data_IF_669184429342
#
_entry.id   IF_669184429342
#
_cell.length_a   1.000
_cell.length_b   1.000
_cell.length_c   1.000
_cell.angle_alpha   90.00
_cell.angle_beta   90.00
_cell.angle_gamma   90.00
#
_symmetry.space_group_name_H-M   'P 1'
#
loop_
_entity.id
_entity.type
_entity.pdbx_description
1 polymer ?
2 non-polymer ?
#
# COMPACT_ATOMS: atom_id res chain seq x y z
N UNK A 1 1.75 -10.01 7.96
CA UNK A 1 1.14 -11.04 7.10
C UNK A 1 2.22 -11.81 6.36
N UNK A 2 1.81 -12.72 5.47
CA UNK A 2 2.76 -13.51 4.71
C UNK A 2 2.37 -13.59 3.23
N UNK A 3 1.25 -14.23 2.96
CA UNK A 3 0.75 -14.42 1.59
C UNK A 3 0.45 -13.09 0.90
N UNK A 4 -0.29 -12.22 1.57
CA UNK A 4 -0.67 -10.92 1.01
C UNK A 4 0.53 -10.14 0.49
N UNK A 5 1.61 -10.12 1.26
CA UNK A 5 2.80 -9.40 0.88
C UNK A 5 3.43 -10.00 -0.38
N UNK A 6 3.55 -11.33 -0.40
CA UNK A 6 4.13 -12.03 -1.54
C UNK A 6 3.33 -11.77 -2.81
N UNK A 7 2.01 -11.74 -2.68
CA UNK A 7 1.11 -11.49 -3.80
C UNK A 7 1.37 -10.10 -4.40
N UNK A 8 1.67 -9.15 -3.53
CA UNK A 8 1.94 -7.79 -3.96
C UNK A 8 3.30 -7.69 -4.65
N UNK A 9 4.29 -8.36 -4.09
CA UNK A 9 5.64 -8.35 -4.64
C UNK A 9 5.67 -8.84 -6.09
N UNK A 10 4.99 -9.96 -6.35
CA UNK A 10 4.96 -10.54 -7.69
C UNK A 10 4.09 -9.72 -8.64
N UNK A 11 3.34 -8.77 -8.09
CA UNK A 11 2.45 -7.94 -8.89
C UNK A 11 3.09 -6.59 -9.23
N UNK A 12 3.59 -5.90 -8.21
CA UNK A 12 4.20 -4.59 -8.40
C UNK A 12 5.41 -4.66 -9.33
N UNK A 13 6.20 -5.72 -9.20
CA UNK A 13 7.39 -5.89 -10.04
C UNK A 13 7.03 -6.12 -11.51
N UNK A 14 5.76 -6.39 -11.76
CA UNK A 14 5.31 -6.61 -13.13
C UNK A 14 4.91 -5.28 -13.78
N UNK A 15 4.76 -4.25 -12.95
CA UNK A 15 4.39 -2.92 -13.44
C UNK A 15 5.51 -1.92 -13.21
N UNK A 16 5.97 -1.81 -11.97
CA UNK A 16 7.03 -0.88 -11.63
C UNK A 16 8.39 -1.48 -11.98
N UNK A 17 8.49 -2.80 -11.94
CA UNK A 17 9.74 -3.47 -12.26
C UNK A 17 10.73 -3.41 -11.10
N UNK A 18 11.82 -2.68 -11.29
CA UNK A 18 12.84 -2.56 -10.25
C UNK A 18 12.53 -1.38 -9.33
N UNK A 19 11.57 -0.56 -9.72
CA UNK A 19 11.19 0.60 -8.93
C UNK A 19 10.11 0.24 -7.90
N UNK A 20 9.86 -1.05 -7.76
CA UNK A 20 8.86 -1.57 -6.83
C UNK A 20 9.33 -1.42 -5.38
N UNK A 21 8.39 -1.37 -4.42
CA UNK A 21 8.71 -1.23 -3.01
C UNK A 21 9.30 -2.52 -2.43
N UNK A 22 10.13 -2.38 -1.41
CA UNK A 22 10.75 -3.53 -0.78
C UNK A 22 9.75 -4.25 0.12
N UNK A 23 9.94 -5.55 0.30
CA UNK A 23 9.06 -6.36 1.13
C UNK A 23 9.03 -5.82 2.55
N UNK A 24 10.19 -5.32 3.01
CA UNK A 24 10.31 -4.76 4.36
C UNK A 24 9.44 -3.52 4.51
N UNK A 25 9.23 -2.80 3.41
CA UNK A 25 8.41 -1.60 3.43
C UNK A 25 6.94 -1.99 3.49
N UNK A 26 6.57 -2.96 2.67
CA UNK A 26 5.19 -3.45 2.62
C UNK A 26 4.78 -4.04 3.96
N UNK A 27 5.63 -4.92 4.49
CA UNK A 27 5.35 -5.56 5.76
C UNK A 27 5.18 -4.59 6.91
N UNK A 28 5.95 -3.50 6.88
CA UNK A 28 5.88 -2.49 7.92
C UNK A 28 4.67 -1.57 7.74
N UNK A 29 4.38 -1.23 6.50
CA UNK A 29 3.26 -0.34 6.19
C UNK A 29 1.92 -1.01 6.49
N UNK A 30 1.84 -2.31 6.25
CA UNK A 30 0.62 -3.07 6.48
C UNK A 30 0.20 -2.99 7.94
N UNK A 31 1.16 -3.09 8.85
CA UNK A 31 0.88 -3.02 10.27
C UNK A 31 0.39 -1.63 10.65
N UNK A 32 0.85 -0.62 9.91
CA UNK A 32 0.47 0.76 10.16
C UNK A 32 -1.00 0.95 9.81
N UNK A 33 -1.43 0.32 8.72
CA UNK A 33 -2.82 0.40 8.27
C UNK A 33 -3.77 -0.16 9.32
N UNK A 34 -3.34 -1.24 9.95
CA UNK A 34 -4.15 -1.89 10.97
C UNK A 34 -4.15 -1.11 12.27
N UNK A 35 -2.97 -0.67 12.71
CA UNK A 35 -2.86 0.09 13.96
C UNK A 35 -3.64 1.41 13.89
N UNK A 36 -3.74 1.99 12.70
CA UNK A 36 -4.46 3.23 12.52
C UNK A 36 -5.96 2.99 12.37
N UNK A 37 -6.36 1.73 12.36
CA UNK A 37 -7.77 1.39 12.23
C UNK A 37 -8.32 1.70 10.86
N UNK A 38 -7.44 1.68 9.86
CA UNK A 38 -7.85 1.96 8.49
C UNK A 38 -8.39 0.69 7.85
N UNK A 39 -7.72 -0.41 8.13
CA UNK A 39 -8.12 -1.71 7.59
C UNK A 39 -8.05 -2.77 8.68
N UNK A 40 -8.95 -3.74 8.61
CA UNK A 40 -8.97 -4.81 9.59
C UNK A 40 -7.96 -5.89 9.24
N UNK A 41 -7.95 -6.30 7.98
CA UNK A 41 -7.02 -7.32 7.53
C UNK A 41 -6.23 -6.84 6.31
N UNK A 42 -5.03 -7.39 6.08
CA UNK A 42 -4.20 -7.02 4.93
C UNK A 42 -4.88 -7.37 3.61
N UNK A 43 -5.77 -8.35 3.66
CA UNK A 43 -6.51 -8.79 2.48
C UNK A 43 -7.53 -7.74 2.05
N UNK A 44 -7.74 -6.73 2.90
CA UNK A 44 -8.69 -5.66 2.59
C UNK A 44 -8.18 -4.78 1.46
N UNK A 45 -6.90 -4.96 1.13
CA UNK A 45 -6.26 -4.20 0.07
C UNK A 45 -6.85 -4.53 -1.30
N UNK A 46 -7.59 -5.64 -1.37
CA UNK A 46 -8.21 -6.05 -2.63
C UNK A 46 -9.47 -5.22 -2.90
N UNK A 47 -9.82 -4.35 -1.96
CA UNK A 47 -10.98 -3.48 -2.09
C UNK A 47 -10.53 -2.13 -2.64
N UNK A 48 -10.82 -1.84 -3.93
CA UNK A 48 -10.41 -0.60 -4.58
C UNK A 48 -11.12 0.63 -4.02
N UNK A 49 -12.33 0.43 -3.49
CA UNK A 49 -13.08 1.53 -2.93
C UNK A 49 -12.49 2.05 -1.62
N UNK A 50 -11.85 1.16 -0.88
CA UNK A 50 -11.25 1.52 0.40
C UNK A 50 -9.92 2.25 0.23
N UNK A 51 -9.42 2.32 -1.01
CA UNK A 51 -8.15 3.00 -1.28
C UNK A 51 -8.25 4.51 -1.10
N UNK A 52 -9.44 5.04 -1.33
CA UNK A 52 -9.68 6.49 -1.22
C UNK A 52 -9.36 7.03 0.18
N UNK A 53 -10.03 6.55 1.25
CA UNK A 53 -9.77 7.03 2.62
C UNK A 53 -8.33 6.82 3.05
N UNK A 54 -7.75 5.70 2.65
CA UNK A 54 -6.37 5.38 3.01
C UNK A 54 -5.40 6.40 2.40
N UNK A 55 -5.55 6.64 1.11
CA UNK A 55 -4.69 7.59 0.40
C UNK A 55 -4.83 8.98 1.02
N UNK A 56 -6.06 9.37 1.32
CA UNK A 56 -6.33 10.67 1.92
C UNK A 56 -5.68 10.79 3.30
N UNK A 57 -5.85 9.75 4.12
CA UNK A 57 -5.29 9.72 5.47
C UNK A 57 -3.77 9.82 5.44
N UNK A 58 -3.15 9.08 4.50
CA UNK A 58 -1.70 9.07 4.39
C UNK A 58 -1.17 10.44 3.99
N UNK A 59 -1.77 11.04 2.96
CA UNK A 59 -1.34 12.35 2.51
C UNK A 59 -1.53 13.39 3.62
N UNK A 60 -2.55 13.18 4.43
CA UNK A 60 -2.85 14.08 5.54
C UNK A 60 -1.74 14.03 6.60
N UNK A 61 -1.44 12.83 7.08
CA UNK A 61 -0.41 12.66 8.09
C UNK A 61 0.97 13.04 7.56
N UNK A 62 1.15 12.89 6.25
CA UNK A 62 2.42 13.21 5.61
C UNK A 62 2.66 14.71 5.59
N UNK A 63 1.65 15.48 5.19
CA UNK A 63 1.77 16.93 5.11
C UNK A 63 1.72 17.59 6.49
N UNK A 64 1.23 16.86 7.49
CA UNK A 64 1.13 17.41 8.84
C UNK A 64 2.32 17.03 9.72
N UNK A 65 2.67 15.74 9.72
CA UNK A 65 3.79 15.27 10.55
C UNK A 65 5.13 15.37 9.83
N UNK A 66 5.10 15.42 8.52
CA UNK A 66 6.33 15.51 7.76
C UNK A 66 6.97 14.14 7.56
N UNK A 67 6.13 13.12 7.47
CA UNK A 67 6.60 11.75 7.28
C UNK A 67 5.81 11.09 6.16
N UNK A 68 6.51 10.73 5.10
CA UNK A 68 5.88 10.09 3.96
C UNK A 68 6.40 8.66 3.79
N UNK A 69 6.89 8.08 4.88
CA UNK A 69 7.42 6.72 4.84
C UNK A 69 6.44 5.72 4.27
N UNK A 70 5.24 5.70 4.83
CA UNK A 70 4.20 4.78 4.37
C UNK A 70 3.60 5.27 3.04
N UNK A 71 3.62 6.58 2.86
CA UNK A 71 3.08 7.21 1.65
C UNK A 71 3.83 6.76 0.40
N UNK A 72 5.15 6.66 0.51
CA UNK A 72 5.98 6.26 -0.61
C UNK A 72 5.68 4.82 -1.03
N UNK A 73 5.60 3.94 -0.04
CA UNK A 73 5.31 2.54 -0.30
C UNK A 73 3.90 2.37 -0.85
N UNK A 74 2.94 3.07 -0.22
CA UNK A 74 1.54 2.99 -0.65
C UNK A 74 1.39 3.45 -2.08
N UNK A 75 2.02 4.56 -2.42
CA UNK A 75 1.93 5.11 -3.76
C UNK A 75 2.32 4.10 -4.84
N UNK A 76 3.34 3.31 -4.57
CA UNK A 76 3.80 2.30 -5.52
C UNK A 76 2.81 1.15 -5.60
N UNK A 77 2.41 0.64 -4.45
CA UNK A 77 1.46 -0.47 -4.38
C UNK A 77 0.13 -0.07 -5.00
N UNK A 78 -0.31 1.15 -4.69
CA UNK A 78 -1.56 1.68 -5.21
C UNK A 78 -1.53 1.74 -6.73
N UNK A 79 -0.44 2.28 -7.28
CA UNK A 79 -0.31 2.37 -8.71
C UNK A 79 -0.35 1.01 -9.39
N UNK A 80 0.34 0.04 -8.80
CA UNK A 80 0.37 -1.31 -9.34
C UNK A 80 -1.00 -1.95 -9.31
N UNK A 81 -1.70 -1.80 -8.19
CA UNK A 81 -3.03 -2.38 -8.03
C UNK A 81 -4.04 -1.67 -8.93
N UNK A 82 -3.88 -0.36 -9.06
CA UNK A 82 -4.78 0.42 -9.92
C UNK A 82 -4.70 -0.06 -11.35
N UNK A 83 -3.47 -0.22 -11.85
CA UNK A 83 -3.25 -0.69 -13.20
C UNK A 83 -3.81 -2.10 -13.38
N UNK A 84 -3.61 -2.94 -12.38
CA UNK A 84 -4.10 -4.31 -12.41
C UNK A 84 -5.62 -4.35 -12.47
N UNK A 85 -6.25 -3.47 -11.70
CA UNK A 85 -7.71 -3.40 -11.65
C UNK A 85 -8.28 -2.80 -12.94
N UNK A 86 -7.44 -2.12 -13.71
CA UNK A 86 -7.87 -1.50 -14.97
C UNK A 86 -7.88 -2.52 -16.10
N UNK A 87 -7.28 -3.68 -15.85
CA UNK A 87 -7.21 -4.73 -16.85
C UNK A 87 -8.24 -5.82 -16.56
X LIG B 1 12.30 -13.41 -1.64
X LIG B 1 12.12 -13.06 -0.17
X LIG B 1 13.14 -11.99 0.23
X LIG B 1 12.92 -10.74 -0.62
X LIG B 1 13.11 -11.09 -2.09
X LIG B 1 12.09 -12.16 -2.50
X LIG B 1 11.35 -14.41 -2.01
X LIG B 1 11.78 -15.86 -2.58
X LIG B 1 12.69 -16.52 -1.62
X LIG B 1 10.46 -16.77 -2.78
X LIG B 1 12.52 -15.68 -4.00
X LIG B 1 10.80 -12.56 0.04
X LIG B 1 9.75 -13.26 1.05
X LIG B 1 10.36 -13.38 2.39
X LIG B 1 8.42 -12.37 1.14
X LIG B 1 9.37 -14.73 0.49
X LIG B 1 12.97 -11.66 1.61
X LIG B 1 14.14 -11.85 2.71
X LIG B 1 14.61 -13.25 2.69
X LIG B 1 15.36 -10.86 2.37
X LIG B 1 13.56 -11.51 4.17
X LIG B 1 13.87 -9.74 -0.24
X LIG B 1 13.45 -8.30 0.32
X LIG B 1 14.77 -7.48 0.76
X LIG B 1 12.67 -7.48 -0.83
X LIG B 1 12.57 -8.47 1.50
X LIG B 1 12.91 -9.92 -2.90
X LIG B 1 14.04 -9.31 -3.86
X LIG B 1 14.50 -10.36 -4.79
X LIG B 1 13.42 -8.08 -4.69
X LIG B 1 15.28 -8.80 -2.97
X LIG B 1 12.25 -12.49 -3.87
X LIG B 1 11.09 -12.30 -4.97
X LIG B 1 10.61 -10.90 -4.95
X LIG B 1 11.67 -12.64 -6.44
X LIG B 1 9.87 -13.28 -4.63
X LIG B 1 13.32 -13.78 -1.80
X LIG B 1 12.27 -13.95 0.44
X LIG B 1 14.15 -12.40 0.06
X LIG B 1 11.91 -10.36 -0.46
X LIG B 1 14.12 -11.47 -2.25
X LIG B 1 11.08 -11.80 -2.33
#
# INVERSE_FOLDING_TARGET
SEAVIKVISSACKTYCGKTSPSKKEIGAMLSLLQKEGLLMSPSDLYSPGSWDPITAALSQRAMILGKSGELKTWGLVLGALKAAREE
IHP C1 C2 C3 C4 C5 C6 O11 P1 O21 O31 O41 O12 P2 O22 O32 O42 O13 P3 O23 O33 O43 O14 P4 O24 O34 O44 O15 P5 O25 O35 O45 O16 P6 O26 O36 O46 H1 H2 H3 H4 H5 H6
#
